data_IF_131551872757
#
_entry.id   IF_131551872757
#
_cell.length_a   1.000
_cell.length_b   1.000
_cell.length_c   1.000
_cell.angle_alpha   90.00
_cell.angle_beta   90.00
_cell.angle_gamma   90.00
#
_symmetry.space_group_name_H-M   'P 1'
#
loop_
_entity.id
_entity.type
_entity.pdbx_description
1 polymer ?
#
# COMPACT_ATOMS: atom_id res chain seq x y z
N UNK A 1 7.33 20.83 -3.22
CA UNK A 1 6.11 19.99 -3.79
C UNK A 1 5.41 19.58 -3.09
N UNK A 2 4.00 19.03 -3.44
CA UNK A 2 2.65 18.38 -3.21
C UNK A 2 2.72 17.00 -3.73
N UNK A 3 2.60 16.04 -2.83
CA UNK A 3 2.74 14.60 -2.92
C UNK A 3 0.79 14.20 -2.22
N UNK A 4 0.25 13.35 -3.02
CA UNK A 4 -0.98 13.04 -2.99
C UNK A 4 -0.54 11.48 -3.70
N UNK A 5 -1.32 10.31 -2.94
CA UNK A 5 -1.66 9.58 -3.19
C UNK A 5 -3.33 8.82 -3.53
N UNK A 6 -3.34 7.95 -4.44
CA UNK A 6 -4.61 7.90 -4.96
C UNK A 6 -4.62 6.61 -5.25
N UNK A 7 -5.81 5.69 -4.53
CA UNK A 7 -6.11 4.29 -4.77
C UNK A 7 -6.68 4.31 -6.02
N UNK A 8 -5.99 3.59 -7.09
CA UNK A 8 -7.02 3.14 -8.39
C UNK A 8 -7.54 2.12 -8.16
N UNK A 9 -6.89 0.96 -7.71
CA UNK A 9 -7.16 -0.52 -7.01
C UNK A 9 -7.27 -0.31 -5.36
N UNK A 10 -8.82 -0.70 -5.31
CA UNK A 10 -9.20 -1.21 -4.04
C UNK A 10 -9.09 -2.53 -3.94
N UNK A 11 -8.79 -3.25 -3.02
CA UNK A 11 -9.05 -4.74 -1.82
C UNK A 11 -10.58 -4.89 -1.53
N UNK A 12 -10.78 -6.06 -1.71
CA UNK A 12 -12.45 -6.52 -2.15
C UNK A 12 -12.67 -7.16 -0.57
N UNK A 13 -11.64 -8.09 -0.96
CA UNK A 13 -11.62 -9.64 -0.23
C UNK A 13 -10.35 -10.01 0.26
N UNK A 14 -10.10 -10.80 1.38
CA UNK A 14 -8.53 -11.29 1.79
C UNK A 14 -9.13 -12.83 2.31
N UNK A 15 -8.46 -13.44 2.08
CA UNK A 15 -8.76 -15.04 3.34
C UNK A 15 -7.65 -15.21 4.33
N UNK A 16 -8.49 -15.22 5.55
CA UNK A 16 -7.90 -15.81 6.86
C UNK A 16 -6.86 -16.86 6.63
N UNK A 17 -5.65 -17.18 7.09
CA UNK A 17 -5.18 -18.27 7.26
C UNK A 17 -4.40 -18.53 8.86
N UNK A 18 -5.30 -18.02 10.07
CA UNK A 18 -4.73 -18.37 11.34
C UNK A 18 -3.29 -18.67 11.34
N UNK A 19 -3.16 -20.29 11.51
CA UNK A 19 -1.70 -20.52 12.09
C UNK A 19 -1.45 -21.33 10.99
N UNK A 20 -1.32 -21.29 9.45
CA UNK A 20 -1.72 -21.99 8.20
C UNK A 20 -0.84 -21.00 7.41
N UNK A 21 0.57 -20.60 7.38
CA UNK A 21 1.22 -19.31 6.41
C UNK A 21 1.70 -20.03 5.19
N UNK A 22 1.51 -21.22 5.22
CA UNK A 22 1.82 -22.11 3.61
C UNK A 22 0.17 -21.79 3.12
N UNK A 23 -0.72 -21.89 3.82
CA UNK A 23 -2.49 -21.26 3.02
C UNK A 23 -2.52 -19.85 2.58
N UNK A 24 -1.54 -18.87 3.06
CA UNK A 24 -1.93 -17.65 2.76
C UNK A 24 -2.34 -17.25 1.79
N UNK A 25 -3.08 -16.29 1.27
CA UNK A 25 -3.67 -15.82 0.19
C UNK A 25 -4.03 -14.56 -0.20
N UNK A 26 -3.15 -13.69 -1.13
CA UNK A 26 -3.23 -12.51 -1.04
C UNK A 26 -4.53 -11.64 -0.99
N UNK A 27 -4.52 -10.80 -0.27
CA UNK A 27 -5.75 -9.80 -0.89
C UNK A 27 -6.08 -9.31 -2.12
N UNK A 28 -7.64 -9.50 -2.71
CA UNK A 28 -8.20 -9.37 -3.95
C UNK A 28 -8.71 -8.25 -4.39
N UNK A 29 -8.84 -8.14 -5.10
CA UNK A 29 -7.90 -7.56 -6.32
C UNK A 29 -6.62 -7.08 -5.56
N UNK A 30 -5.22 -6.66 -5.99
CA UNK A 30 -4.12 -6.48 -5.07
C UNK A 30 -4.01 -4.81 -5.21
N UNK A 31 -3.51 -4.36 -4.12
CA UNK A 31 -3.98 -2.79 -3.67
C UNK A 31 -2.68 -2.57 -5.07
N UNK A 32 -3.52 -1.27 -5.71
CA UNK A 32 -2.68 -0.04 -6.65
C UNK A 32 -2.74 1.15 -6.60
N UNK A 33 -2.12 1.76 -6.07
CA UNK A 33 -1.98 3.27 -5.66
C UNK A 33 -1.13 4.40 -6.87
N UNK A 34 -2.06 5.10 -7.20
CA UNK A 34 -1.06 5.89 -8.27
C UNK A 34 -0.54 7.05 -7.41
N UNK A 35 1.01 7.73 -7.57
CA UNK A 35 1.77 8.61 -6.88
C UNK A 35 1.20 10.05 -7.59
N UNK A 36 1.11 10.88 -7.50
CA UNK A 36 0.76 12.48 -7.98
C UNK A 36 1.79 13.79 -7.44
N UNK A 37 2.60 13.95 -7.78
CA UNK A 37 3.35 14.77 -7.16
C UNK A 37 3.68 16.35 -8.19
N UNK A 38 3.63 16.93 -7.54
CA UNK A 38 3.19 18.81 -8.21
C UNK A 38 3.78 19.28 -7.38
N UNK A 39 4.25 20.55 -8.66
CA UNK A 39 5.41 21.63 -7.79
C UNK A 39 4.16 22.57 -6.79
N UNK A 40 4.84 23.63 -6.58
CA UNK A 40 4.16 24.74 -5.83
C UNK A 40 3.36 25.66 -6.46
N UNK A 41 3.07 25.37 -7.34
CA UNK A 41 1.97 26.25 -8.96
C UNK A 41 0.85 25.35 -8.79
N UNK A 42 0.96 23.83 -8.47
CA UNK A 42 -0.15 22.86 -8.78
C UNK A 42 0.32 21.92 -10.31
N UNK A 43 1.24 22.22 -11.04
CA UNK A 43 1.64 21.40 -12.14
C UNK A 43 2.00 20.08 -11.93
N UNK A 44 1.70 19.55 -12.65
CA UNK A 44 2.39 17.39 -12.55
C UNK A 44 3.87 17.63 -13.02
N UNK A 45 5.11 17.13 -11.83
CA UNK A 45 6.04 17.09 -11.90
C UNK A 45 6.87 15.65 -11.91
N UNK A 46 7.90 15.10 -12.42
CA UNK A 46 8.10 14.10 -12.36
C UNK A 46 9.95 13.96 -12.21
N UNK A 47 9.99 14.63 -10.54
CA UNK A 47 11.44 13.96 -9.96
C UNK A 47 12.06 12.90 -9.87
N UNK A 48 13.04 12.31 -10.86
CA UNK A 48 13.40 11.07 -11.54
C UNK A 48 14.35 10.83 -10.46
N UNK A 49 14.88 11.99 -10.04
CA UNK A 49 16.37 11.80 -8.78
C UNK A 49 16.03 11.34 -7.41
N UNK A 50 14.92 11.95 -7.58
CA UNK A 50 13.54 11.04 -5.97
C UNK A 50 13.35 10.10 -5.87
N UNK A 51 13.09 9.69 -7.14
CA UNK A 51 11.73 8.58 -7.17
C UNK A 51 12.58 7.37 -6.67
N UNK A 52 13.77 6.60 -6.45
CA UNK A 52 14.51 5.82 -5.71
C UNK A 52 13.99 6.37 -4.10
N UNK A 53 14.19 7.04 -3.83
CA UNK A 53 14.08 7.04 -2.27
C UNK A 53 12.59 7.31 -2.20
N UNK A 54 11.28 7.19 -3.04
CA UNK A 54 10.45 7.13 -2.09
C UNK A 54 10.12 5.98 -2.15
N UNK A 55 8.92 4.97 -1.09
CA UNK A 55 8.63 4.33 -0.65
C UNK A 55 7.22 3.94 -0.52
N UNK A 56 5.97 3.24 -0.50
CA UNK A 56 4.97 3.02 0.38
C UNK A 56 4.90 2.13 0.84
N UNK A 57 4.52 2.17 2.18
CA UNK A 57 3.92 1.33 3.22
C UNK A 57 2.85 1.19 3.40
N UNK A 58 2.10 -0.02 3.87
CA UNK A 58 1.13 -0.86 4.03
C UNK A 58 0.69 -1.22 5.67
N UNK A 59 -0.35 -0.40 6.23
CA UNK A 59 -0.34 -0.86 7.43
C UNK A 59 -2.07 -1.21 7.50
N UNK A 60 -2.28 -1.88 8.78
CA UNK A 60 -3.80 -2.43 8.94
C UNK A 60 -4.17 -1.63 9.77
N UNK A 61 -5.49 -0.83 9.90
CA UNK A 61 -6.42 -0.12 10.91
C UNK A 61 -7.77 -0.98 11.07
N UNK A 62 -8.19 -0.91 11.92
CA UNK A 62 -9.92 -1.39 12.08
C UNK A 62 -10.71 -1.07 11.26
N UNK A 63 -11.88 -1.23 11.29
CA UNK A 63 -13.00 -0.98 10.07
C UNK A 63 -12.96 0.30 9.95
N UNK A 64 -13.30 1.49 11.50
CA UNK A 64 -13.37 2.70 11.00
C UNK A 64 -12.07 3.62 10.73
N UNK A 65 -11.33 2.80 10.94
CA UNK A 65 -10.24 3.76 10.28
C UNK A 65 -9.42 4.27 11.13
N UNK A 66 -9.71 4.32 12.83
CA UNK A 66 -9.21 5.18 13.63
C UNK A 66 -8.03 4.44 14.56
N UNK A 67 -8.10 2.92 14.41
CA UNK A 67 -6.91 2.23 15.07
C UNK A 67 -6.26 1.51 14.86
N UNK A 68 -5.03 2.16 14.32
CA UNK A 68 -3.93 1.08 14.00
C UNK A 68 -3.73 -0.25 14.76
N UNK A 69 -4.11 -1.74 14.17
CA UNK A 69 -4.14 -2.71 14.99
C UNK A 69 -2.99 -4.08 14.16
N UNK A 70 -2.29 -3.42 13.33
CA UNK A 70 -0.71 -3.94 12.64
C UNK A 70 0.33 -3.96 13.74
N UNK A 71 0.02 -3.36 14.49
CA UNK A 71 1.10 -3.23 16.17
C UNK A 71 0.93 -3.93 17.18
N UNK A 72 -0.13 -4.16 17.62
CA UNK A 72 -0.60 -4.65 18.47
C UNK A 72 -0.40 -5.62 18.92
N UNK A 73 1.00 -5.73 20.18
CA UNK A 73 1.10 -7.38 20.43
C UNK A 73 -0.55 -8.22 21.00
N UNK A 74 -0.73 -8.61 20.04
CA UNK A 74 -1.67 -9.58 20.06
C UNK A 74 -0.83 -10.66 20.90
N UNK A 75 -1.24 -11.60 21.80
CA UNK A 75 -0.45 -12.86 22.31
C UNK A 75 -0.36 -13.86 21.13
N UNK A 76 -1.23 -13.90 19.59
CA UNK A 76 -1.52 -14.49 18.41
C UNK A 76 -0.67 -13.88 17.02
N UNK A 77 0.32 -12.61 17.18
CA UNK A 77 1.31 -11.93 16.64
C UNK A 77 1.07 -11.01 15.96
N UNK A 78 1.39 -10.57 14.57
CA UNK A 78 1.51 -9.38 13.28
C UNK A 78 0.29 -9.89 12.92
N UNK A 79 -0.89 -9.24 12.29
CA UNK A 79 -2.39 -9.50 11.89
C UNK A 79 -1.90 -9.34 10.03
N UNK A 80 -1.05 -8.60 9.69
CA UNK A 80 -0.84 -8.25 8.19
C UNK A 80 0.73 -8.91 7.77
N UNK A 81 0.70 -9.75 6.41
CA UNK A 81 1.98 -10.36 6.25
C UNK A 81 2.11 -9.92 4.94
N UNK A 82 3.34 -10.20 4.09
CA UNK A 82 3.79 -10.27 2.86
C UNK A 82 4.47 -9.26 2.69
N UNK A 83 4.61 -8.88 1.36
CA UNK A 83 5.35 -7.65 1.00
C UNK A 83 4.70 -6.24 1.41
N UNK A 84 4.60 -5.92 2.80
CA UNK A 84 3.76 -4.25 2.64
C UNK A 84 4.59 -3.48 2.78
N UNK A 85 5.78 -3.49 1.75
CA UNK A 85 6.51 -1.83 0.75
C UNK A 85 6.68 -2.30 -0.35
N UNK A 86 6.37 -0.67 -0.85
CA UNK A 86 6.35 -0.99 -2.60
C UNK A 86 7.20 0.19 -3.06
N UNK A 87 8.26 0.13 -3.98
CA UNK A 87 8.71 1.15 -4.32
C UNK A 87 7.80 2.07 -5.41
N UNK A 88 8.73 2.70 -6.13
CA UNK A 88 7.81 3.76 -6.92
C UNK A 88 7.73 3.04 -8.66
N UNK A 89 7.07 2.49 -9.14
CA UNK A 89 6.95 1.76 -10.39
C UNK A 89 6.42 2.98 -12.03
N UNK A 90 7.45 3.35 -12.77
CA UNK A 90 6.69 3.90 -13.67
C UNK A 90 5.76 3.02 -15.08
N UNK A 91 4.75 3.18 -15.26
CA UNK A 91 3.77 2.40 -16.00
C UNK A 91 3.10 3.12 -16.39
N UNK A 92 2.32 2.34 -17.54
CA UNK A 92 1.09 2.72 -18.58
C UNK A 92 0.01 2.01 -17.98
N UNK A 93 -1.01 3.16 -17.59
CA UNK A 93 -2.22 3.13 -17.54
C UNK A 93 -3.23 2.32 -18.82
N UNK A 94 -4.24 1.76 -18.59
CA UNK A 94 -5.18 1.21 -18.97
C UNK A 94 -5.35 1.90 -20.68
N UNK A 95 -5.14 3.56 -20.44
CA UNK A 95 -5.39 4.54 -21.52
C UNK A 95 -4.20 4.93 -22.37
N UNK A 96 -2.84 4.58 -22.04
CA UNK A 96 -1.64 4.65 -22.56
C UNK A 96 -0.86 5.35 -21.73
N UNK A 97 -1.82 6.55 -20.80
CA UNK A 97 -0.59 7.20 -19.91
C UNK A 97 0.35 6.79 -18.87
N UNK A 98 1.67 7.64 -19.24
CA UNK A 98 2.38 6.87 -17.76
C UNK A 98 2.20 7.73 -16.84
N UNK A 99 2.34 6.92 -15.30
CA UNK A 99 2.13 7.34 -14.50
C UNK A 99 3.18 6.63 -13.27
N UNK A 100 2.97 7.07 -11.79
CA UNK A 100 4.04 6.97 -11.17
C UNK A 100 3.11 5.63 -10.22
N UNK A 101 3.14 4.44 -9.72
CA UNK A 101 2.71 3.63 -9.06
C UNK A 101 3.14 2.91 -8.08
N UNK A 102 2.33 2.17 -6.78
CA UNK A 102 2.99 1.48 -6.07
C UNK A 102 1.93 0.36 -6.24
N UNK A 103 2.42 -0.44 -6.27
CA UNK A 103 1.77 -2.33 -6.26
C UNK A 103 2.14 -3.33 -5.21
N UNK A 104 1.45 -3.43 -4.41
CA UNK A 104 1.23 -4.25 -3.24
C UNK A 104 0.56 -5.75 -3.74
N UNK A 105 1.33 -6.93 -4.63
CA UNK A 105 0.45 -7.21 -4.96
C UNK A 105 0.64 -8.92 -4.29
N UNK A 106 1.12 -8.83 -2.86
CA UNK A 106 1.09 -9.91 -1.73
C UNK A 106 1.19 -9.87 -0.63
N UNK A 107 -0.23 -9.24 0.26
CA UNK A 107 -0.34 -8.77 0.89
C UNK A 107 -1.36 -10.13 1.98
N UNK A 108 -1.68 -10.47 2.92
CA UNK A 108 -2.34 -10.80 3.75
C UNK A 108 -2.97 -10.50 4.80
N UNK A 109 -4.15 -10.71 5.60
CA UNK A 109 -4.53 -10.51 6.62
C UNK A 109 -4.72 -12.25 7.29
N UNK A 110 -3.97 -11.99 8.18
CA UNK A 110 -3.97 -13.39 9.30
C UNK A 110 -5.44 -13.39 10.22
N UNK A 111 -6.32 -12.72 10.81
CA UNK A 111 -7.26 -13.10 10.89
C UNK A 111 -8.20 -12.42 10.86
N UNK A 112 -9.62 -12.88 10.54
CA UNK A 112 -10.64 -12.60 10.33
C UNK A 112 -11.22 -11.16 10.63
N UNK A 113 -11.86 -10.54 10.06
CA UNK A 113 -12.79 -9.38 10.31
C UNK A 113 -12.57 -8.11 9.26
N UNK A 114 -12.77 -7.03 9.41
CA UNK A 114 -13.27 -5.74 8.57
C UNK A 114 -12.35 -5.10 9.02
N UNK A 115 -11.77 -4.49 7.55
CA UNK A 115 -10.17 -3.62 7.91
C UNK A 115 -10.12 -2.75 6.96
N UNK A 116 -9.55 -1.81 7.39
CA UNK A 116 -8.82 -0.86 6.82
C UNK A 116 -7.32 -0.59 6.23
N UNK A 117 -6.91 -0.97 4.79
CA UNK A 117 -5.55 -0.36 4.74
C UNK A 117 -5.13 0.67 4.32
N UNK A 118 -4.04 1.38 5.71
CA UNK A 118 -3.38 2.53 5.55
C UNK A 118 -2.10 2.38 4.32
N UNK A 119 -1.95 3.69 3.27
CA UNK A 119 -0.88 3.80 3.08
C UNK A 119 -0.09 4.92 2.80
N UNK A 120 1.41 4.93 3.68
CA UNK A 120 1.93 5.95 3.53
C UNK A 120 3.23 5.98 2.72
N UNK A 121 3.20 7.41 2.02
CA UNK A 121 4.66 7.80 1.71
C UNK A 121 5.56 7.90 2.54
N UNK A 122 6.53 7.58 2.57
CA UNK A 122 7.83 7.42 3.00
C UNK A 122 9.11 7.86 2.07
N UNK A 123 9.85 8.67 2.16
CA UNK A 123 11.11 9.03 2.13
C UNK A 123 12.15 8.94 2.65
N UNK A 124 13.28 7.42 1.77
CA UNK A 124 14.51 6.91 2.97
C UNK A 124 15.62 8.28 2.55
N UNK A 125 16.50 8.57 3.15
CA UNK A 125 17.44 9.06 3.07
C UNK A 125 18.49 8.50 3.78
N UNK A 126 19.56 8.39 2.84
CA UNK A 126 20.87 7.92 3.32
C UNK A 126 21.46 9.03 4.65
#
# INVERSE_FOLDING_TARGET
RRYQLQVVQQPLRAAEFSNYPLSRLPVTPPVIVRLIISDASGNPVVPEAELPFLIAHLSLYSQDGLERVDLRSSPQGHTLYGNLVSSVEQLEDLQGNRGLFFIFPDVSIQWRGHYKLGITLLKIFE
#
